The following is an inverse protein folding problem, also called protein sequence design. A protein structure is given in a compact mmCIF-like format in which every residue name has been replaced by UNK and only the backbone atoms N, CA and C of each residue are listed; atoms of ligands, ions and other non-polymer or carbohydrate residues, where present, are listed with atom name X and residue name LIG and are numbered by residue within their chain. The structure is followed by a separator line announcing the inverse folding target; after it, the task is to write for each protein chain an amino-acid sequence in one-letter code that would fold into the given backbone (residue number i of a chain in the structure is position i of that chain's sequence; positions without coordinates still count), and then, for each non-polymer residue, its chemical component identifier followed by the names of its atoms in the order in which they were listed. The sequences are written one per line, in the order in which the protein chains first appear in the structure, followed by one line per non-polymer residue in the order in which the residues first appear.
data_IF_236811420505
#
_entry.id   IF_236811420505
#
_cell.length_a   1.000
_cell.length_b   1.000
_cell.length_c   1.000
_cell.angle_alpha   90.00
_cell.angle_beta   90.00
_cell.angle_gamma   90.00
#
_symmetry.space_group_name_H-M   'P 1'
#
loop_
_entity.id
_entity.type
_entity.pdbx_description
1 polymer ?
#
# COMPACT_ATOMS: atom_id res chain seq x y z
N UNK A 1 -36.05 -71.66 -17.45
CA UNK A 1 -36.62 -70.61 -16.47
C UNK A 1 -35.60 -70.19 -15.23
N UNK A 2 -35.18 -69.31 -14.20
CA UNK A 2 -34.82 -68.75 -13.23
C UNK A 2 -33.59 -67.25 -14.26
N UNK A 3 -34.33 -66.27 -14.06
CA UNK A 3 -33.64 -64.98 -13.30
C UNK A 3 -33.06 -64.25 -13.98
N UNK A 4 -34.03 -63.34 -14.43
CA UNK A 4 -33.51 -61.50 -15.22
C UNK A 4 -32.34 -61.69 -13.62
N UNK A 5 -31.00 -61.20 -13.72
CA UNK A 5 -30.32 -60.42 -12.84
C UNK A 5 -30.89 -58.81 -12.76
N UNK A 6 -31.44 -58.10 -11.68
CA UNK A 6 -31.60 -57.11 -11.47
C UNK A 6 -29.92 -56.39 -11.59
N UNK A 7 -29.26 -55.16 -12.22
CA UNK A 7 -27.97 -54.54 -12.12
C UNK A 7 -28.29 -54.29 -10.20
N UNK A 8 -26.69 -54.85 -9.78
CA UNK A 8 -26.35 -54.50 -8.55
C UNK A 8 -26.10 -52.93 -8.39
N UNK A 9 -26.97 -51.83 -7.37
CA UNK A 9 -26.62 -51.20 -7.04
C UNK A 9 -25.19 -50.31 -6.76
N UNK A 10 -24.26 -51.06 -7.12
CA UNK A 10 -22.77 -50.96 -7.22
C UNK A 10 -22.25 -50.94 -8.28
N UNK A 11 -23.18 -50.51 -9.69
CA UNK A 11 -22.75 -50.74 -11.06
C UNK A 11 -23.38 -48.81 -11.35
N UNK A 12 -24.28 -48.58 -10.50
CA UNK A 12 -24.49 -46.98 -10.93
C UNK A 12 -23.62 -45.85 -10.46
N UNK A 13 -22.43 -45.94 -9.73
CA UNK A 13 -21.77 -45.17 -9.28
C UNK A 13 -20.14 -45.35 -9.94
N UNK A 14 -19.78 -46.26 -11.21
CA UNK A 14 -19.06 -46.36 -12.31
C UNK A 14 -18.98 -45.15 -12.75
N UNK A 15 -20.40 -45.06 -13.83
CA UNK A 15 -20.10 -43.64 -14.72
C UNK A 15 -20.74 -42.61 -14.29
N UNK A 16 -20.41 -42.25 -13.01
CA UNK A 16 -20.37 -40.89 -12.89
C UNK A 16 -19.11 -40.10 -13.25
N UNK A 17 -18.93 -38.98 -13.65
CA UNK A 17 -17.53 -38.38 -13.91
C UNK A 17 -16.93 -38.23 -12.54
N UNK A 18 -15.51 -37.96 -12.44
CA UNK A 18 -15.15 -37.59 -11.15
C UNK A 18 -15.86 -36.29 -10.19
N UNK A 19 -16.16 -36.34 -9.05
CA UNK A 19 -16.97 -35.64 -8.49
C UNK A 19 -15.79 -34.39 -8.10
N UNK A 20 -15.28 -33.75 -9.26
CA UNK A 20 -13.68 -32.54 -9.46
C UNK A 20 -14.73 -31.40 -10.08
N UNK A 21 -16.06 -31.23 -10.81
CA UNK A 21 -16.14 -30.13 -11.62
C UNK A 21 -17.70 -29.99 -11.17
N UNK A 22 -17.98 -30.56 -9.74
CA UNK A 22 -19.25 -29.26 -9.52
C UNK A 22 -19.24 -28.28 -8.53
N UNK A 23 -18.18 -28.33 -7.68
CA UNK A 23 -17.66 -26.87 -6.95
C UNK A 23 -16.31 -26.27 -7.58
N UNK A 24 -15.93 -26.14 -8.90
CA UNK A 24 -15.26 -24.68 -9.25
C UNK A 24 -16.22 -23.87 -8.41
N UNK A 25 -15.95 -23.37 -7.64
CA UNK A 25 -16.35 -21.77 -6.86
C UNK A 25 -16.16 -20.89 -7.75
N UNK A 26 -17.01 -20.29 -8.86
CA UNK A 26 -15.85 -19.55 -10.09
C UNK A 26 -15.05 -18.74 -9.41
N UNK A 27 -13.65 -18.83 -9.85
CA UNK A 27 -12.66 -18.37 -9.31
C UNK A 27 -13.45 -16.73 -9.71
N UNK A 28 -13.91 -16.04 -8.92
CA UNK A 28 -14.63 -14.57 -9.17
C UNK A 28 -12.96 -14.07 -9.11
N UNK A 29 -12.74 -13.68 -10.06
CA UNK A 29 -11.60 -12.92 -10.99
C UNK A 29 -12.14 -11.78 -10.22
N UNK A 30 -11.23 -11.61 -9.44
CA UNK A 30 -11.68 -10.14 -8.53
C UNK A 30 -12.00 -9.27 -9.98
N UNK A 31 -13.54 -9.12 -9.42
CA UNK A 31 -13.83 -7.79 -10.47
C UNK A 31 -12.72 -6.49 -10.76
N UNK A 32 -12.72 -6.26 -12.08
CA UNK A 32 -11.71 -5.60 -12.12
C UNK A 32 -11.84 -4.12 -11.30
N UNK A 33 -10.83 -4.19 -9.60
CA UNK A 33 -11.45 -3.29 -8.85
C UNK A 33 -12.05 -1.57 -9.34
N UNK A 34 -13.22 -1.11 -8.88
CA UNK A 34 -13.08 0.26 -10.01
C UNK A 34 -12.19 1.16 -9.86
N UNK A 35 -11.15 0.69 -9.47
CA UNK A 35 -10.03 1.52 -9.87
C UNK A 35 -8.95 1.22 -11.01
N UNK A 36 -9.28 0.21 -11.63
CA UNK A 36 -8.78 -0.59 -12.60
C UNK A 36 -9.53 0.31 -13.72
N UNK A 37 -10.23 1.01 -13.61
CA UNK A 37 -10.91 2.05 -13.93
C UNK A 37 -9.98 3.27 -13.54
N UNK A 38 -9.68 4.11 -14.72
CA UNK A 38 -8.46 5.31 -14.45
C UNK A 38 -9.26 6.10 -13.35
N UNK A 39 -8.82 6.84 -12.51
CA UNK A 39 -9.27 7.46 -11.61
C UNK A 39 -10.13 8.42 -11.62
N UNK A 40 -11.40 8.15 -11.71
CA UNK A 40 -12.53 8.41 -12.03
C UNK A 40 -12.35 10.18 -12.20
N UNK A 41 -12.70 10.06 -13.57
CA UNK A 41 -12.84 11.60 -13.99
C UNK A 41 -12.25 13.06 -13.30
N UNK A 42 -10.84 13.07 -13.16
CA UNK A 42 -10.35 14.10 -12.53
C UNK A 42 -11.35 15.49 -13.52
N UNK A 43 -11.89 16.22 -12.88
CA UNK A 43 -12.63 17.26 -13.82
C UNK A 43 -11.92 17.51 -15.24
N UNK A 44 -12.12 17.60 -16.48
CA UNK A 44 -11.33 17.93 -17.51
C UNK A 44 -11.15 19.79 -17.17
N UNK A 45 -11.96 20.31 -15.99
CA UNK A 45 -11.98 22.26 -15.99
C UNK A 45 -11.28 22.11 -14.77
N UNK A 46 -10.06 23.43 -14.64
CA UNK A 46 -9.65 23.70 -13.52
C UNK A 46 -10.42 24.21 -12.21
N UNK A 47 -11.09 23.58 -11.66
CA UNK A 47 -11.97 23.91 -10.35
C UNK A 47 -10.73 24.82 -9.28
N UNK A 48 -11.45 25.84 -8.74
CA UNK A 48 -10.58 26.30 -6.94
C UNK A 48 -9.86 24.53 -6.34
N UNK A 49 -10.96 24.28 -6.03
CA UNK A 49 -10.44 22.87 -5.25
C UNK A 49 -9.44 22.28 -5.58
N UNK A 50 -9.42 21.94 -7.54
CA UNK A 50 -8.25 21.52 -7.64
C UNK A 50 -6.84 22.03 -7.58
N UNK A 51 -6.87 23.11 -8.51
CA UNK A 51 -5.91 24.34 -8.00
C UNK A 51 -5.41 24.20 -6.67
N UNK A 52 -6.02 24.43 -5.83
CA UNK A 52 -5.50 23.99 -4.51
C UNK A 52 -4.75 22.66 -4.23
N UNK A 53 -5.43 21.77 -4.90
CA UNK A 53 -5.04 20.45 -3.92
C UNK A 53 -3.20 20.72 -5.46
N UNK A 54 -3.37 20.98 -6.77
CA UNK A 54 -2.33 21.09 -7.25
C UNK A 54 -1.21 22.10 -6.69
N UNK A 55 -1.01 22.94 -6.29
CA UNK A 55 -0.66 24.15 -5.85
C UNK A 55 0.24 22.98 -3.90
N UNK A 56 -0.53 22.25 -3.62
CA UNK A 56 0.16 21.62 -2.22
C UNK A 56 0.66 20.26 -2.50
N UNK A 57 0.50 19.99 -4.16
CA UNK A 57 1.31 18.69 -4.60
C UNK A 57 3.13 19.09 -4.68
N UNK A 58 2.79 20.38 -5.71
CA UNK A 58 3.87 21.08 -6.22
C UNK A 58 4.99 21.60 -5.04
N UNK A 59 4.22 22.34 -4.12
CA UNK A 59 4.57 22.85 -2.98
C UNK A 59 5.75 21.66 -1.81
N UNK A 60 5.15 20.06 -2.44
CA UNK A 60 5.40 19.12 -1.90
C UNK A 60 5.09 19.12 -0.31
N UNK A 61 3.85 18.90 -0.13
CA UNK A 61 2.89 19.66 1.35
C UNK A 61 3.25 17.81 1.93
N UNK A 62 3.50 17.72 3.06
CA UNK A 62 3.70 16.41 3.63
C UNK A 62 2.30 15.67 3.89
N UNK A 63 2.83 14.39 3.43
CA UNK A 63 1.68 13.28 2.90
C UNK A 63 1.05 12.60 4.28
N UNK A 64 -0.10 12.26 4.35
CA UNK A 64 -0.67 11.84 5.53
C UNK A 64 -0.86 10.18 4.93
N UNK A 65 -0.93 9.63 6.43
CA UNK A 65 -0.57 8.24 6.52
C UNK A 65 -2.12 7.30 6.99
N UNK A 66 -2.67 6.91 6.63
CA UNK A 66 -3.92 5.87 7.13
C UNK A 66 -3.73 4.28 6.83
N UNK A 67 -3.39 3.30 7.70
CA UNK A 67 -3.18 2.04 7.36
C UNK A 67 -3.87 1.48 8.25
N UNK A 68 -4.61 0.07 8.01
CA UNK A 68 -4.88 -0.80 8.71
C UNK A 68 -4.26 -1.68 9.51
N UNK A 69 -3.70 -1.70 10.52
CA UNK A 69 -2.40 -2.68 10.89
C UNK A 69 -3.00 -4.23 10.87
N UNK A 70 -4.70 -4.32 11.75
CA UNK A 70 -4.65 -5.75 11.90
C UNK A 70 -6.34 -5.70 11.60
N UNK A 71 -7.04 -6.95 12.54
CA UNK A 71 -8.72 -7.44 12.14
C UNK A 71 -8.43 -8.08 13.88
N UNK A 72 -9.13 -7.89 14.86
CA UNK A 72 -8.88 -9.25 15.62
C UNK A 72 -10.36 -9.49 15.73
N UNK A 73 -10.42 -10.73 16.03
CA UNK A 73 -11.03 -12.36 16.20
C UNK A 73 -11.52 -12.55 17.01
N UNK A 74 -10.86 -12.88 18.21
CA UNK A 74 -11.05 -13.16 19.47
C UNK A 74 -11.57 -12.06 20.88
N UNK A 75 -11.95 -12.35 21.66
CA UNK A 75 -12.10 -11.61 22.98
C UNK A 75 -10.52 -11.05 23.14
N UNK A 76 -10.03 -12.54 23.77
CA UNK A 76 -8.77 -12.08 24.30
C UNK A 76 -7.57 -11.36 23.33
N UNK A 77 -7.50 -11.48 22.07
CA UNK A 77 -6.61 -10.75 21.23
C UNK A 77 -7.75 -9.00 21.13
N UNK A 78 -8.38 -8.57 20.87
CA UNK A 78 -9.16 -7.69 21.45
C UNK A 78 -8.33 -6.92 22.90
N UNK A 79 -8.61 -7.41 23.89
CA UNK A 79 -7.93 -7.02 24.76
C UNK A 79 -6.33 -6.38 25.20
N UNK A 80 -6.23 -7.64 24.58
CA UNK A 80 -4.61 -7.22 24.59
C UNK A 80 -4.19 -6.41 23.61
N UNK A 81 -4.95 -6.13 22.57
CA UNK A 81 -4.84 -4.61 21.41
C UNK A 81 -4.93 -3.89 22.48
N UNK A 82 -5.99 -3.49 22.95
CA UNK A 82 -6.69 -2.58 23.69
C UNK A 82 -5.37 -2.14 24.94
N UNK A 83 -5.49 -2.81 25.61
CA UNK A 83 -3.70 -3.29 26.85
C UNK A 83 -2.75 -2.39 25.63
N UNK A 84 -2.59 -2.86 24.17
CA UNK A 84 -1.05 -2.34 23.88
C UNK A 84 -1.54 -0.92 23.07
N UNK A 85 -2.62 -0.93 23.01
CA UNK A 85 -2.66 0.93 22.67
C UNK A 85 -2.81 1.66 23.62
N UNK A 86 -3.23 1.53 24.78
CA UNK A 86 -3.25 2.34 25.91
C UNK A 86 -1.86 2.20 26.90
N UNK A 87 -0.87 1.26 26.37
CA UNK A 87 -0.10 1.07 27.62
C UNK A 87 -0.53 0.59 29.15
N UNK A 88 -1.40 -0.52 28.55
CA UNK A 88 -2.07 -0.98 30.20
C UNK A 88 -2.99 0.12 30.88
N UNK A 89 -3.09 1.54 30.12
CA UNK A 89 -3.65 2.44 31.11
C UNK A 89 -3.12 3.37 31.13
N UNK A 90 -1.82 3.68 31.21
CA UNK A 90 -0.94 5.01 31.02
C UNK A 90 -1.28 5.85 30.11
N UNK A 91 -1.74 5.51 28.78
CA UNK A 91 -2.34 6.73 27.99
C UNK A 91 -3.79 6.67 28.31
N UNK A 92 -4.02 8.25 27.80
CA UNK A 92 -5.65 7.99 27.83
C UNK A 92 -6.00 7.90 26.18
N UNK A 93 -7.06 6.89 26.27
CA UNK A 93 -8.34 7.22 25.25
C UNK A 93 -9.16 7.65 25.18
N UNK A 94 -9.83 8.23 24.08
CA UNK A 94 -11.11 8.80 23.77
C UNK A 94 -11.90 7.88 23.09
N UNK A 95 -13.40 7.86 23.40
CA UNK A 95 -14.41 7.14 23.18
C UNK A 95 -15.03 7.94 22.21
N UNK A 96 -16.07 7.09 21.45
CA UNK A 96 -17.06 7.92 20.53
C UNK A 96 -18.11 8.81 21.33
N UNK A 97 -18.32 8.75 22.95
CA UNK A 97 -18.79 9.84 23.81
C UNK A 97 -18.38 11.03 23.80
N UNK A 98 -16.62 10.69 23.52
CA UNK A 98 -16.02 11.83 24.19
C UNK A 98 -15.58 11.67 25.26
N UNK A 99 -16.00 10.23 26.09
CA UNK A 99 -15.00 10.10 27.27
C UNK A 99 -13.96 9.64 27.39
N UNK A 100 -12.93 10.39 28.09
CA UNK A 100 -11.91 9.94 28.42
C UNK A 100 -11.52 8.65 29.51
N UNK A 101 -11.16 7.72 28.88
CA UNK A 101 -10.71 6.09 29.41
C UNK A 101 -9.12 6.26 29.61
N UNK A 102 -9.43 7.05 31.12
CA UNK A 102 -8.31 7.07 32.34
C UNK A 102 -7.59 5.46 33.07
N UNK A 103 -6.77 5.54 33.00
CA UNK A 103 -5.83 4.50 33.92
C UNK A 103 -6.86 3.10 33.43
N UNK A 104 -6.19 2.30 34.48
CA UNK A 104 -6.61 0.53 34.47
C UNK A 104 -7.90 0.60 34.18
N UNK A 105 -8.87 0.98 35.39
CA UNK A 105 -10.37 1.16 35.33
C UNK A 105 -11.18 1.14 34.23
N UNK A 106 -10.79 2.02 33.06
CA UNK A 106 -11.64 2.46 32.09
C UNK A 106 -11.02 1.42 31.04
N UNK A 107 -9.67 1.30 31.27
CA UNK A 107 -9.45 0.07 29.99
C UNK A 107 -9.94 -0.94 30.43
N UNK A 108 -10.69 -2.03 32.11
CA UNK A 108 -11.07 -2.93 32.29
C UNK A 108 -12.53 -2.42 31.85
N UNK A 109 -12.84 -1.52 31.88
CA UNK A 109 -14.29 -1.35 31.53
C UNK A 109 -15.08 -1.32 30.34
N UNK A 110 -13.83 -0.78 29.72
CA UNK A 110 -14.00 -0.96 27.57
C UNK A 110 -14.17 -2.18 27.47
N UNK A 111 -13.28 -3.16 27.91
CA UNK A 111 -12.59 -4.45 27.61
C UNK A 111 -13.58 -5.39 27.93
N UNK A 112 -14.59 -4.74 29.10
CA UNK A 112 -15.96 -5.88 29.33
C UNK A 112 -16.88 -5.69 28.76
N UNK A 113 -16.94 -4.30 27.94
CA UNK A 113 -18.32 -3.82 27.36
C UNK A 113 -18.10 -4.75 26.20
N UNK A 114 -17.22 -4.70 25.91
CA UNK A 114 -16.97 -4.85 24.02
C UNK A 114 -16.83 -6.41 23.80
N UNK A 115 -16.36 -7.16 25.35
CA UNK A 115 -16.59 -8.56 25.57
C UNK A 115 -17.92 -8.98 25.44
N UNK A 116 -18.75 -8.32 25.94
CA UNK A 116 -20.06 -8.86 26.56
C UNK A 116 -20.84 -8.43 24.88
N UNK A 117 -20.47 -7.55 24.44
CA UNK A 117 -21.30 -7.21 23.14
C UNK A 117 -20.47 -8.35 22.18
N UNK A 118 -19.21 -8.67 21.86
CA UNK A 118 -19.00 -9.84 21.26
C UNK A 118 -19.60 -11.39 21.54
N UNK A 119 -19.48 -11.68 22.76
CA UNK A 119 -20.49 -13.01 23.29
C UNK A 119 -21.88 -12.87 22.91
N UNK A 120 -22.52 -11.57 22.56
CA UNK A 120 -23.79 -11.20 21.56
C UNK A 120 -23.99 -11.86 20.74
N UNK A 121 -22.73 -11.21 19.81
CA UNK A 121 -22.47 -11.60 18.96
C UNK A 121 -21.97 -12.98 18.39
N UNK A 122 -21.24 -13.15 18.81
CA UNK A 122 -20.21 -14.64 18.65
C UNK A 122 -21.83 -15.99 18.21
N UNK A 123 -23.01 -15.79 18.73
CA UNK A 123 -24.27 -16.76 18.48
C UNK A 123 -24.81 -16.55 17.03
N UNK A 124 -23.89 -15.26 16.53
CA UNK A 124 -24.53 -15.16 14.55
C UNK A 124 -23.43 -15.27 14.11
N UNK A 125 -22.16 -14.92 14.36
CA UNK A 125 -20.89 -15.63 13.18
C UNK A 125 -19.46 -15.82 14.39
N UNK A 126 -19.28 -16.72 14.65
CA UNK A 126 -17.73 -17.17 14.94
C UNK A 126 -16.61 -17.04 14.34
N UNK A 127 -16.60 -16.28 13.24
CA UNK A 127 -15.58 -16.15 12.44
C UNK A 127 -15.25 -14.18 12.05
N UNK A 128 -16.47 -13.92 12.77
CA UNK A 128 -16.35 -12.35 12.71
C UNK A 128 -15.28 -11.55 12.73
N UNK A 129 -14.56 -10.79 12.31
CA UNK A 129 -13.87 -9.59 13.26
C UNK A 129 -14.76 -8.94 13.92
N UNK A 130 -14.30 -9.01 15.25
CA UNK A 130 -14.49 -8.46 16.26
C UNK A 130 -14.28 -6.42 16.19
N UNK A 131 -13.03 -6.40 15.77
CA UNK A 131 -12.55 -5.02 15.56
C UNK A 131 -11.46 -4.63 14.64
N UNK A 132 -11.64 -3.58 13.84
CA UNK A 132 -10.65 -3.09 13.23
C UNK A 132 -9.58 -2.12 13.71
N UNK A 133 -8.44 -2.57 13.34
CA UNK A 133 -7.56 -1.49 13.88
C UNK A 133 -6.56 -0.86 12.82
N UNK A 134 -7.02 0.77 12.82
CA UNK A 134 -6.47 1.72 12.09
C UNK A 134 -5.13 2.47 12.65
N UNK A 135 -4.27 2.91 11.91
CA UNK A 135 -3.53 3.98 12.14
C UNK A 135 -2.91 5.50 11.56
N UNK A 136 -3.69 6.22 11.93
CA UNK A 136 -3.64 7.58 11.53
C UNK A 136 -2.13 8.35 12.00
N UNK A 137 -1.31 8.55 10.95
CA UNK A 137 -0.24 9.02 11.37
C UNK A 137 0.41 10.33 10.14
N UNK A 138 1.19 11.14 10.66
CA UNK A 138 1.95 12.19 9.73
C UNK A 138 3.60 12.41 10.44
N UNK A 139 4.19 12.77 9.36
CA UNK A 139 5.89 12.80 8.85
C UNK A 139 6.33 14.00 10.25
N UNK A 140 7.54 13.45 10.97
CA UNK A 140 8.23 14.15 11.62
C UNK A 140 7.83 15.67 11.81
N UNK A 141 7.97 16.66 13.18
CA UNK A 141 7.70 18.28 13.08
C UNK A 141 6.21 18.36 12.51
N UNK A 142 5.53 17.28 12.46
CA UNK A 142 4.04 17.85 12.71
C UNK A 142 3.84 18.00 13.96
N UNK A 143 2.73 19.21 14.61
CA UNK A 143 2.32 19.00 16.02
C UNK A 143 1.50 18.03 16.28
N UNK A 144 2.05 17.80 17.12
CA UNK A 144 1.01 15.97 17.44
C UNK A 144 -0.43 16.63 17.88
N UNK A 145 -0.77 17.71 18.95
CA UNK A 145 -2.05 17.68 19.74
C UNK A 145 -2.47 18.10 17.90
N UNK A 146 -2.37 19.10 17.22
CA UNK A 146 -3.27 19.37 16.32
C UNK A 146 -3.74 17.84 14.95
N UNK A 147 -2.50 17.00 15.47
CA UNK A 147 -2.96 15.25 14.93
C UNK A 147 -4.32 15.01 15.48
N UNK A 148 -3.98 14.53 17.11
CA UNK A 148 -4.60 14.09 18.09
C UNK A 148 -6.30 14.48 17.75
N UNK A 149 -6.40 15.84 17.53
CA UNK A 149 -7.82 16.46 17.22
C UNK A 149 -8.23 16.54 15.53
N UNK A 150 -7.39 16.25 14.59
CA UNK A 150 -7.93 16.17 13.48
C UNK A 150 -8.10 14.94 13.28
N UNK A 151 -7.27 13.27 14.05
CA UNK A 151 -8.08 11.82 14.23
C UNK A 151 -9.68 11.93 14.88
N UNK A 152 -9.66 12.86 15.94
CA UNK A 152 -10.60 12.72 16.60
C UNK A 152 -12.23 13.16 15.64
N UNK A 153 -11.82 14.19 15.09
CA UNK A 153 -12.75 14.76 13.91
C UNK A 153 -12.70 13.82 12.77
N UNK A 154 -11.69 13.37 12.48
CA UNK A 154 -11.74 11.91 11.35
C UNK A 154 -12.79 10.82 11.76
N UNK A 155 -12.40 10.75 13.16
CA UNK A 155 -13.34 9.33 14.05
C UNK A 155 -14.82 9.86 13.59
N UNK A 156 -14.72 10.90 14.06
CA UNK A 156 -16.62 11.09 14.57
C UNK A 156 -17.13 11.03 13.29
N UNK A 157 -16.58 11.80 12.14
CA UNK A 157 -17.25 11.91 10.34
C UNK A 157 -17.10 10.67 10.36
N UNK A 158 -16.64 9.42 10.10
CA UNK A 158 -15.90 8.19 9.61
C UNK A 158 -17.11 7.41 10.26
N UNK A 159 -16.91 6.98 11.63
CA UNK A 159 -17.24 6.28 12.37
C UNK A 159 -18.36 6.55 13.36
N UNK A 160 -18.29 7.78 13.98
CA UNK A 160 -19.58 8.24 14.47
C UNK A 160 -21.44 8.11 14.95
N UNK A 161 -21.02 7.79 13.37
CA UNK A 161 -23.14 7.45 13.53
C UNK A 161 -23.25 6.19 13.52
N UNK A 162 -22.17 5.29 13.34
CA UNK A 162 -22.48 3.35 13.13
C UNK A 162 -21.87 2.68 13.76
N UNK A 163 -20.54 3.12 14.54
CA UNK A 163 -19.93 2.28 15.25
C UNK A 163 -18.74 2.94 16.23
N UNK A 164 -18.94 1.97 17.02
CA UNK A 164 -17.99 2.55 18.78
C UNK A 164 -16.99 2.10 17.94
N UNK A 165 -15.87 3.26 18.81
CA UNK A 165 -14.50 3.18 18.47
C UNK A 165 -13.96 3.78 19.63
N UNK A 166 -12.30 3.64 19.88
CA UNK A 166 -11.77 4.19 20.82
C UNK A 166 -10.11 4.76 20.16
N UNK A 167 -9.06 5.60 20.15
CA UNK A 167 -8.58 6.10 19.81
C UNK A 167 -7.57 6.56 21.04
N UNK A 168 -5.97 6.60 20.88
CA UNK A 168 -5.34 6.82 21.39
C UNK A 168 -3.55 7.19 21.04
N UNK A 169 -3.35 8.42 21.47
CA UNK A 169 -2.08 9.38 21.08
C UNK A 169 -0.64 8.51 21.51
N UNK A 170 -0.03 8.62 20.13
CA UNK A 170 1.10 7.74 21.15
C UNK A 170 2.45 9.04 20.10
N UNK A 171 3.54 9.26 21.26
CA UNK A 171 4.23 9.88 21.39
C UNK A 171 5.78 9.89 21.38
N UNK A 172 5.80 8.21 21.54
CA UNK A 172 7.39 7.75 21.40
C UNK A 172 8.06 8.16 20.12
N UNK A 173 7.21 7.84 18.97
CA UNK A 173 8.09 7.35 17.95
C UNK A 173 7.89 8.77 17.43
N UNK A 174 9.53 9.32 16.49
CA UNK A 174 9.71 10.40 15.41
C UNK A 174 8.81 10.69 14.88
N UNK A 175 7.43 9.70 14.48
CA UNK A 175 6.05 10.68 14.03
C UNK A 175 5.16 10.23 14.38
N UNK A 176 4.22 11.43 14.65
CA UNK A 176 3.11 11.64 15.97
C UNK A 176 2.09 10.89 15.20
N UNK A 177 1.67 9.67 15.79
CA UNK A 177 0.34 8.74 14.94
C UNK A 177 -0.39 8.98 16.59
N UNK A 178 -1.90 8.14 16.08
CA UNK A 178 -3.03 8.04 16.64
C UNK A 178 -3.40 6.26 16.29
N UNK A 179 -3.35 5.87 17.44
CA UNK A 179 -4.31 4.22 17.30
C UNK A 179 -5.57 4.40 17.07
N UNK A 180 -6.60 4.02 16.18
CA UNK A 180 -7.92 3.88 16.29
C UNK A 180 -8.64 2.29 16.09
N UNK A 181 -8.93 2.29 16.81
CA UNK A 181 -9.50 0.41 16.81
C UNK A 181 -11.11 1.15 16.90
N UNK A 182 -11.52 0.39 15.68
CA UNK A 182 -13.32 0.24 15.65
C UNK A 182 -14.01 -0.83 15.48
N UNK A 183 -15.07 -0.50 16.71
CA UNK A 183 -16.22 -2.08 16.36
C UNK A 183 -16.48 -2.54 15.07
N UNK A 184 -16.54 -3.81 14.88
CA UNK A 184 -16.52 -4.51 13.33
C UNK A 184 -17.79 -4.05 13.07
N UNK A 185 -19.04 -4.50 14.06
CA UNK A 185 -20.12 -4.53 14.07
C UNK A 185 -20.76 -3.45 13.89
N UNK A 186 -21.38 -2.57 13.31
CA UNK A 186 -22.07 -1.36 13.50
C UNK A 186 -23.41 -1.25 14.09
N UNK A 187 -23.67 -0.57 14.36
CA UNK A 187 -25.36 -0.24 15.40
C UNK A 187 -26.35 -0.66 14.08
N UNK A 188 -26.44 -0.59 12.98
CA UNK A 188 -26.91 -1.23 11.99
C UNK A 188 -26.55 -2.26 11.71
N UNK A 189 -26.31 -3.24 12.43
CA UNK A 189 -25.85 -4.81 11.90
C UNK A 189 -25.01 -5.10 11.15
N UNK A 190 -24.74 -4.21 10.26
CA UNK A 190 -23.73 -4.17 9.43
C UNK A 190 -22.40 -4.24 9.83
N UNK A 191 -21.37 -5.33 8.90
CA UNK A 191 -19.59 -5.26 9.56
C UNK A 191 -18.90 -4.41 8.61
N UNK A 192 -18.22 -3.30 9.28
CA UNK A 192 -17.00 -2.81 9.02
C UNK A 192 -16.27 -3.43 7.90
N UNK A 193 -15.94 -3.35 6.40
CA UNK A 193 -15.48 -4.26 5.58
C UNK A 193 -14.82 -3.22 4.59
N UNK A 194 -13.65 -2.30 5.26
CA UNK A 194 -12.82 -1.06 4.32
C UNK A 194 -12.02 -2.18 3.12
N UNK A 195 -12.25 -1.78 1.95
CA UNK A 195 -11.54 -1.93 0.77
C UNK A 195 -10.58 -0.60 1.12
N UNK A 196 -10.16 -1.45 -0.50
CA UNK A 196 -8.86 -0.24 -0.90
C UNK A 196 -8.57 0.82 -1.47
N UNK A 197 -10.41 1.11 -1.95
CA UNK A 197 -10.68 2.45 -2.56
C UNK A 197 -10.84 3.50 -0.77
N UNK A 198 -11.76 2.87 0.24
CA UNK A 198 -11.68 3.63 1.18
C UNK A 198 -10.75 4.06 1.91
N UNK A 199 -9.83 3.45 1.65
CA UNK A 199 -8.86 3.85 2.35
C UNK A 199 -7.90 5.28 1.72
N UNK A 200 -8.47 5.27 0.49
CA UNK A 200 -7.69 6.82 0.03
C UNK A 200 -8.43 7.48 0.16
N UNK A 201 -10.03 7.07 0.41
CA UNK A 201 -11.17 8.04 0.94
C UNK A 201 -10.84 8.76 2.01
N UNK A 202 -10.63 7.80 3.61
CA UNK A 202 -9.90 8.03 4.85
C UNK A 202 -8.52 8.99 4.27
N UNK A 203 -7.40 8.62 3.90
CA UNK A 203 -6.65 9.76 3.93
C UNK A 203 -6.76 10.97 3.27
N UNK A 204 -8.03 10.74 2.02
CA UNK A 204 -8.42 12.28 2.10
C UNK A 204 -9.49 13.06 3.08
N UNK A 205 -10.02 12.66 3.36
CA UNK A 205 -10.56 13.16 4.77
C UNK A 205 -9.68 13.70 5.63
N UNK A 206 -8.90 12.92 6.26
CA UNK A 206 -8.13 13.08 7.54
C UNK A 206 -6.97 14.13 7.23
N UNK A 207 -6.40 14.04 5.68
CA UNK A 207 -5.49 15.18 5.11
C UNK A 207 -6.93 16.48 5.08
N UNK A 208 -7.69 16.74 5.13
CA UNK A 208 -9.01 17.80 5.11
C UNK A 208 -9.10 18.33 6.88
N UNK A 209 -9.14 16.95 7.57
CA UNK A 209 -9.15 17.67 8.80
C UNK A 209 -7.64 18.10 9.44
N UNK A 210 -6.82 17.83 8.94
CA UNK A 210 -5.36 18.20 9.25
C UNK A 210 -5.24 20.42 8.99
N UNK A 211 -5.69 20.08 7.21
CA UNK A 211 -5.62 21.82 7.08
C UNK A 211 -6.88 22.24 7.42
N UNK A 212 -7.92 21.37 7.93
CA UNK A 212 -8.67 22.53 8.96
C UNK A 212 -7.67 22.91 9.78
N UNK A 213 -7.41 22.56 10.74
CA UNK A 213 -6.22 22.53 11.97
C UNK A 213 -4.71 23.08 11.29
N UNK A 214 -4.84 24.30 10.31
CA UNK A 214 -3.41 24.68 9.75
C UNK A 214 -1.86 24.13 9.84
N UNK A 215 -2.45 22.46 9.42
CA UNK A 215 -1.60 21.86 8.93
C UNK A 215 -1.04 21.50 7.46
N UNK A 216 -0.46 21.87 6.77
CA UNK A 216 -0.41 21.23 5.70
C UNK A 216 -0.12 20.18 5.55
N UNK A 217 -1.34 19.65 4.99
CA UNK A 217 -1.68 18.11 4.37
C UNK A 217 -2.12 17.62 3.30
N UNK A 218 -1.68 16.93 2.40
CA UNK A 218 -2.31 16.12 1.46
C UNK A 218 -2.10 14.62 1.27
N UNK A 219 -3.18 13.64 0.59
CA UNK A 219 -3.04 12.16 0.51
C UNK A 219 -3.26 12.04 -1.30
N UNK A 220 -1.86 11.71 -1.89
CA UNK A 220 -1.69 11.31 -3.05
C UNK A 220 -1.62 10.18 -3.32
N UNK A 221 -2.10 9.67 -4.41
CA UNK A 221 -2.07 7.90 -4.58
C UNK A 221 -0.60 8.44 -5.15
N UNK A 222 0.64 7.29 -4.69
CA UNK A 222 1.65 7.14 -5.15
C UNK A 222 1.87 6.60 -6.82
N UNK A 223 1.08 6.87 -7.21
CA UNK A 223 1.33 6.85 -9.21
C UNK A 223 1.26 8.41 -9.29
N UNK A 224 0.21 9.10 -8.90
CA UNK A 224 0.15 10.22 -9.34
C UNK A 224 1.55 11.34 -9.45
N UNK A 225 2.66 10.65 -7.87
CA UNK A 225 3.77 11.23 -7.96
C UNK A 225 4.85 11.08 -8.68
N UNK A 226 5.09 10.20 -9.68
CA UNK A 226 5.43 9.26 -10.75
C UNK A 226 6.42 8.19 -10.48
N UNK A 227 5.91 7.61 -9.00
CA UNK A 227 6.69 6.40 -7.99
C UNK A 227 5.70 5.28 -8.44
N UNK A 228 6.47 4.24 -10.21
CA UNK A 228 5.76 3.55 -10.12
C UNK A 228 5.87 1.73 -9.21
N UNK A 229 7.20 2.41 -9.10
CA UNK A 229 7.76 1.10 -7.76
C UNK A 229 6.94 0.93 -6.39
N UNK A 230 6.80 -0.89 -6.15
CA UNK A 230 6.56 -0.47 -4.78
C UNK A 230 7.57 -0.49 -3.83
N UNK A 231 7.60 0.07 -2.78
CA UNK A 231 8.32 -0.13 -1.95
C UNK A 231 8.67 -1.19 -1.67
N UNK A 232 9.74 -1.48 -1.25
CA UNK A 232 10.14 -3.20 -0.50
C UNK A 232 9.68 -3.41 0.58
N UNK A 233 9.55 -4.78 0.76
CA UNK A 233 8.96 -5.09 2.39
C UNK A 233 9.79 -4.79 3.15
N UNK A 234 9.53 -5.07 4.56
CA UNK A 234 10.58 -4.43 5.68
C UNK A 234 11.16 -5.33 5.83
N UNK A 235 10.94 -6.52 5.62
CA UNK A 235 12.02 -8.28 5.47
C UNK A 235 13.08 -8.11 4.15
N UNK A 236 12.30 -7.60 3.23
CA UNK A 236 13.44 -7.74 2.08
C UNK A 236 14.60 -6.66 2.27
N UNK A 237 13.95 -5.54 3.03
CA UNK A 237 15.42 -4.85 3.16
C UNK A 237 16.22 -4.96 4.39
N UNK A 238 15.69 -5.07 5.17
CA UNK A 238 16.64 -5.80 6.29
C UNK A 238 17.52 -7.12 6.01
N UNK A 239 17.17 -8.42 4.98
CA UNK A 239 17.79 -8.73 4.77
C UNK A 239 18.99 -8.32 3.66
N UNK A 240 18.95 -7.53 2.92
CA UNK A 240 19.93 -6.60 2.35
C UNK A 240 20.96 -5.55 2.99
N UNK A 241 20.68 -5.28 4.19
CA UNK A 241 21.14 -4.33 4.69
C UNK A 241 21.80 -5.10 5.93
N UNK A 242 21.40 -6.73 5.86
CA UNK A 242 22.34 -7.73 6.23
C UNK A 242 23.18 -8.30 5.16
N UNK A 243 23.61 -7.91 3.77
CA UNK A 243 24.23 -8.29 2.81
C UNK A 243 23.72 -9.56 2.09
N UNK A 244 22.48 -10.18 3.00
CA UNK A 244 21.93 -11.40 2.39
C UNK A 244 21.15 -11.40 1.07
N UNK A 245 21.38 -11.87 0.11
CA UNK A 245 20.21 -11.70 -0.97
C UNK A 245 19.39 -12.89 -0.57
N UNK A 246 17.88 -11.67 -0.90
CA UNK A 246 16.73 -12.46 -0.43
C UNK A 246 16.38 -12.99 -2.05
N UNK A 247 15.29 -14.40 -1.52
CA UNK A 247 15.16 -15.43 -2.50
C UNK A 247 14.13 -14.44 -3.72
N UNK A 248 13.61 -13.51 -3.31
CA UNK A 248 12.39 -12.51 -4.45
C UNK A 248 13.61 -12.04 -5.53
N UNK A 249 14.81 -11.69 -4.79
CA UNK A 249 15.57 -11.67 -5.92
C UNK A 249 16.67 -12.30 -6.59
N UNK A 250 17.34 -13.30 -6.24
CA UNK A 250 17.58 -14.00 -6.62
C UNK A 250 16.35 -15.04 -8.13
N UNK A 251 15.20 -14.96 -7.81
CA UNK A 251 14.90 -15.75 -8.63
C UNK A 251 14.26 -14.64 -9.87
N UNK A 252 13.79 -13.44 -9.54
CA UNK A 252 13.98 -12.46 -10.57
C UNK A 252 15.16 -12.51 -10.95
N UNK A 253 16.14 -12.64 -10.85
CA UNK A 253 17.54 -12.40 -11.59
C UNK A 253 17.63 -14.13 -12.29
N UNK A 254 17.11 -15.20 -12.00
CA UNK A 254 16.96 -16.24 -12.19
C UNK A 254 16.26 -16.00 -13.56
N UNK A 255 14.74 -15.66 -13.59
CA UNK A 255 14.03 -15.44 -14.66
C UNK A 255 14.55 -14.64 -15.72
N UNK A 256 14.93 -13.72 -15.31
CA UNK A 256 15.53 -12.35 -16.86
C UNK A 256 16.41 -13.13 -17.11
N UNK A 257 17.71 -14.35 -16.84
CA UNK A 257 18.38 -15.16 -17.41
C UNK A 257 17.89 -16.22 -18.63
N UNK A 258 16.91 -16.28 -17.91
CA UNK A 258 15.87 -17.45 -18.59
C UNK A 258 15.47 -16.84 -19.78
N UNK A 259 14.49 -15.97 -19.49
CA UNK A 259 13.73 -14.74 -20.74
C UNK A 259 15.08 -14.68 -21.58
N UNK A 260 16.10 -14.31 -21.35
CA UNK A 260 17.32 -13.24 -22.18
C UNK A 260 17.76 -15.31 -22.94
N UNK A 261 18.12 -16.31 -22.48
CA UNK A 261 18.59 -17.55 -23.21
C UNK A 261 17.24 -17.82 -24.31
N UNK A 262 15.84 -18.02 -23.67
CA UNK A 262 14.94 -18.41 -24.26
C UNK A 262 14.47 -16.90 -25.89
N UNK A 263 15.18 -16.31 -25.57
CA UNK A 263 14.58 -15.01 -26.78
C UNK A 263 13.47 -14.15 -25.95
N UNK A 264 12.82 -14.49 -25.13
CA UNK A 264 11.36 -13.74 -24.84
C UNK A 264 11.87 -12.58 -24.30
N UNK A 265 11.88 -12.11 -25.25
CA UNK A 265 12.24 -10.25 -25.12
C UNK A 265 11.11 -9.37 -24.94
N UNK A 266 9.58 -10.14 -25.34
CA UNK A 266 8.21 -9.02 -25.26
C UNK A 266 8.35 -8.62 -24.45
N UNK A 267 7.53 -7.36 -24.36
CA UNK A 267 7.26 -6.08 -23.01
C UNK A 267 6.09 -6.99 -22.42
N UNK A 268 6.54 -7.18 -21.37
CA UNK A 268 5.02 -7.67 -20.35
C UNK A 268 3.61 -7.05 -20.53
N UNK A 269 2.43 -7.28 -21.00
CA UNK A 269 1.31 -6.37 -21.14
C UNK A 269 1.19 -5.44 -19.90
N UNK A 270 1.31 -5.85 -18.69
CA UNK A 270 1.39 -5.13 -17.80
C UNK A 270 2.32 -3.36 -17.65
N UNK A 271 3.49 -3.94 -18.34
CA UNK A 271 4.12 -2.62 -18.43
C UNK A 271 4.22 -1.55 -19.24
N UNK A 272 3.59 -2.06 -20.31
CA UNK A 272 2.76 -1.29 -20.69
C UNK A 272 1.38 -0.35 -20.56
N UNK A 273 0.79 -0.98 -20.04
CA UNK A 273 -0.27 -0.53 -19.35
C UNK A 273 -0.03 0.36 -18.05
N UNK A 274 0.98 0.44 -16.86
CA UNK A 274 2.38 0.77 -16.51
C UNK A 274 2.25 2.38 -17.02
N UNK A 275 2.88 2.06 -18.51
CA UNK A 275 3.54 2.84 -19.16
C UNK A 275 2.49 4.07 -19.21
N UNK A 276 1.61 3.43 -20.37
CA UNK A 276 0.41 4.12 -20.52
C UNK A 276 -0.10 5.07 -19.33
N UNK A 277 -0.70 4.69 -18.19
CA UNK A 277 -0.90 5.21 -17.39
C UNK A 277 -0.21 6.09 -16.46
N UNK A 278 0.90 6.11 -16.84
CA UNK A 278 2.21 7.35 -16.20
C UNK A 278 1.98 8.81 -17.08
N UNK A 279 1.99 7.99 -18.27
CA UNK A 279 1.91 9.20 -19.55
C UNK A 279 0.61 10.21 -19.38
N UNK A 280 -0.37 9.19 -19.20
CA UNK A 280 -1.47 10.09 -19.09
C UNK A 280 -1.55 10.85 -18.11
N UNK A 281 -0.66 10.20 -16.27
CA UNK A 281 -0.86 11.37 -15.84
C UNK A 281 0.32 12.62 -15.42
N UNK A 282 0.93 12.09 -16.26
CA UNK A 282 2.23 13.44 -16.37
C UNK A 282 1.37 14.57 -17.41
N UNK A 283 0.46 13.59 -18.19
CA UNK A 283 -0.12 14.97 -19.48
C UNK A 283 -0.81 15.34 -18.97
N UNK A 284 -1.55 15.28 -17.91
CA UNK A 284 -2.92 15.46 -17.11
C UNK A 284 -1.83 16.76 -16.34
N UNK A 285 -1.32 16.91 -15.67
CA UNK A 285 -0.50 17.54 -14.93
C UNK A 285 0.21 18.81 -16.40
N UNK A 286 0.63 18.38 -17.40
CA UNK A 286 0.91 19.45 -18.31
C UNK A 286 -0.51 20.30 -19.29
N UNK A 287 -1.44 19.28 -18.98
CA UNK A 287 -3.12 19.61 -19.70
C UNK A 287 -3.19 21.29 -18.30
N UNK A 288 -3.02 20.65 -17.49
CA UNK A 288 -4.02 21.56 -16.03
C UNK A 288 -2.44 23.18 -16.05
N UNK A 289 -1.30 22.81 -16.66
CA UNK A 289 -0.26 24.28 -16.53
C UNK A 289 -0.58 25.03 -17.56
N UNK A 290 -1.35 24.53 -18.89
CA UNK A 290 -1.07 25.17 -20.09
C UNK A 290 -2.81 25.55 -20.03
N UNK A 291 -3.93 25.24 -18.90
CA UNK A 291 -5.09 25.85 -18.70
C UNK A 291 -5.13 26.89 -17.53
N UNK A 292 -3.82 27.26 -16.80
CA UNK A 292 -3.22 27.87 -15.82
C UNK A 292 -2.81 29.34 -16.72
N UNK A 293 -2.10 29.12 -17.63
CA UNK A 293 -1.13 30.06 -18.12
C UNK A 293 -2.18 30.58 -18.85
N UNK A 294 -3.20 29.87 -19.95
CA UNK A 294 -4.45 30.93 -20.46
C UNK A 294 -5.32 31.51 -19.90
N UNK A 295 -5.46 31.32 -18.55
CA UNK A 295 -6.54 32.31 -17.53
C UNK A 295 -5.43 33.31 -17.25
N UNK A 296 -3.94 33.44 -17.03
CA UNK A 296 -3.11 34.98 -17.24
C UNK A 296 -2.91 35.62 -16.25
N UNK A 297 -3.40 35.29 -14.89
CA UNK A 297 -3.19 35.49 -13.61
C UNK A 297 -1.39 35.81 -13.55
N UNK A 298 -1.13 36.25 -12.72
CA UNK A 298 0.25 35.99 -12.02
C UNK A 298 0.89 34.80 -11.33
N UNK A 299 -0.14 34.81 -10.42
CA UNK A 299 -0.08 33.60 -9.09
C UNK A 299 -0.05 32.39 -10.56
N UNK A 300 -1.17 32.21 -11.82
CA UNK A 300 -1.54 30.83 -12.05
C UNK A 300 -0.35 30.68 -12.85
N UNK A 301 0.25 31.71 -13.52
CA UNK A 301 1.62 31.33 -14.26
C UNK A 301 2.78 31.01 -13.46
N UNK A 302 2.89 31.33 -12.48
CA UNK A 302 4.18 30.92 -11.04
C UNK A 302 3.40 29.45 -10.99
N UNK A 303 2.39 28.97 -11.01
CA UNK A 303 1.94 27.82 -10.52
C UNK A 303 2.10 26.73 -12.00
N UNK A 304 1.76 26.95 -12.52
CA UNK A 304 1.99 26.35 -13.87
C UNK A 304 3.46 26.09 -13.94
N UNK A 305 4.58 27.09 -13.77
CA UNK A 305 6.13 26.42 -14.49
C UNK A 305 6.27 25.75 -13.23
N UNK A 306 6.29 25.98 -11.78
CA UNK A 306 6.27 24.75 -11.16
C UNK A 306 5.56 23.64 -11.12
N UNK A 307 4.78 23.13 -11.77
CA UNK A 307 3.38 22.10 -12.18
C UNK A 307 4.82 21.58 -13.13
N UNK A 308 5.01 22.47 -14.19
CA UNK A 308 6.03 21.94 -15.23
C UNK A 308 7.05 21.25 -14.66
N UNK A 309 8.03 21.79 -13.81
CA UNK A 309 9.40 21.51 -12.65
C UNK A 309 8.80 20.23 -12.13
N UNK A 310 7.60 20.09 -11.23
CA UNK A 310 7.20 18.56 -10.38
C UNK A 310 7.12 17.86 -11.83
N UNK A 311 6.66 17.96 -12.89
CA UNK A 311 6.59 16.88 -14.08
C UNK A 311 8.34 16.42 -14.78
N UNK A 312 9.07 17.46 -14.91
CA UNK A 312 10.50 17.15 -14.80
C UNK A 312 11.14 16.05 -13.91
N UNK A 313 11.01 16.64 -12.89
CA UNK A 313 11.71 15.91 -11.88
C UNK A 313 10.80 14.94 -11.22
N UNK A 314 9.93 14.36 -12.27
CA UNK A 314 9.10 12.91 -11.98
C UNK A 314 10.32 12.15 -11.87
N UNK A 315 10.30 10.73 -11.41
CA UNK A 315 11.22 9.21 -11.54
C UNK A 315 10.91 8.94 -12.96
N UNK A 316 11.81 8.37 -13.22
CA UNK A 316 11.68 7.24 -15.11
C UNK A 316 10.30 6.29 -14.93
N UNK A 317 9.55 6.12 -15.45
CA UNK A 317 8.56 5.20 -15.71
C UNK A 317 9.07 3.89 -16.47
N UNK A 318 9.97 3.50 -15.28
CA UNK A 318 10.93 2.11 -15.33
C UNK A 318 9.97 1.04 -14.12
N UNK A 319 10.04 -0.04 -14.33
CA UNK A 319 9.65 -1.42 -13.69
C UNK A 319 11.25 -1.53 -13.04
N UNK A 320 10.90 -2.50 -11.69
CA UNK A 320 11.82 -2.93 -11.34
C UNK A 320 12.36 -4.38 -12.14
N UNK A 321 11.61 -5.07 -13.33
CA UNK A 321 12.14 -5.60 -14.14
C UNK A 321 12.96 -5.20 -15.11
N UNK A 322 12.35 -3.95 -15.63
CA UNK A 322 13.20 -3.36 -16.36
C UNK A 322 14.85 -2.54 -16.35
N UNK A 323 15.08 -2.18 -14.83
CA UNK A 323 16.10 -2.13 -14.20
C UNK A 323 17.05 -2.85 -13.92
N UNK A 324 16.48 -4.21 -13.12
CA UNK A 324 17.12 -5.47 -13.09
C UNK A 324 17.77 -5.67 -14.40
N UNK A 325 16.79 -5.89 -15.95
CA UNK A 325 17.39 -5.89 -17.20
C UNK A 325 18.83 -5.01 -17.42
N UNK A 326 18.52 -3.79 -17.19
CA UNK A 326 19.35 -2.62 -17.50
C UNK A 326 20.83 -3.03 -16.60
N UNK A 327 20.60 -3.58 -15.18
CA UNK A 327 21.94 -3.64 -14.48
C UNK A 327 22.41 -4.59 -14.55
N UNK A 328 21.75 -6.00 -15.64
CA UNK A 328 22.71 -7.43 -15.76
C UNK A 328 23.16 -6.95 -16.95
N UNK A 329 22.71 -6.03 -18.11
CA UNK A 329 23.05 -5.77 -19.39
C UNK A 329 24.04 -4.80 -19.34
N UNK A 330 24.03 -4.33 -18.12
CA UNK A 330 25.57 -3.86 -17.54
C UNK A 330 26.87 -4.49 -17.22
N UNK A 331 26.44 -5.27 -16.67
CA UNK A 331 27.49 -5.92 -15.80
C UNK A 331 28.30 -6.97 -17.18
N UNK A 332 26.94 -7.35 -18.00
CA UNK A 332 27.44 -8.42 -19.00
C UNK A 332 28.63 -7.49 -19.95
N UNK A 333 28.23 -6.13 -19.97
CA UNK A 333 29.15 -5.21 -20.76
C UNK A 333 29.98 -4.84 -19.71
N UNK A 334 30.13 -4.92 -18.68
CA UNK A 334 31.73 -4.44 -18.12
C UNK A 334 32.57 -5.98 -18.05
N UNK A 335 31.88 -6.90 -17.88
CA UNK A 335 32.32 -8.28 -17.94
C UNK A 335 32.66 -8.78 -19.49
N UNK A 336 32.17 -8.33 -20.38
CA UNK A 336 33.03 -8.24 -21.85
C UNK A 336 34.13 -7.48 -22.29
N UNK A 337 34.09 -6.40 -21.56
CA UNK A 337 35.18 -5.21 -21.60
C UNK A 337 36.62 -5.90 -20.72
N UNK A 338 36.29 -6.18 -19.55
CA UNK A 338 37.22 -6.60 -18.43
C UNK A 338 37.67 -7.88 -19.58
N UNK A 339 37.25 -8.83 -20.18
CA UNK A 339 37.65 -10.26 -21.33
C UNK A 339 38.24 -9.58 -22.13
N UNK A 340 37.80 -8.57 -22.86
CA UNK A 340 38.17 -7.85 -23.82
C UNK A 340 40.26 -7.02 -23.45
N UNK A 341 40.05 -6.44 -21.85
CA UNK A 341 41.34 -6.00 -21.61
C UNK A 341 42.48 -6.97 -21.44
N UNK A 342 41.98 -8.44 -20.74
CA UNK A 342 42.75 -8.95 -20.44
C UNK A 342 43.49 -9.70 -21.48
N UNK A 343 42.59 -9.86 -22.66
CA UNK A 343 43.27 -10.60 -23.95
C UNK A 343 44.66 -9.19 -24.92
N UNK A 344 44.05 -8.18 -24.46
CA UNK A 344 44.98 -7.24 -24.97
C UNK A 344 45.96 -6.97 -23.76
N UNK A 345 46.58 -7.62 -22.75
CA UNK A 345 47.91 -7.64 -21.70
C UNK A 345 48.79 -7.95 -22.59
N UNK A 346 49.71 -7.75 -22.63
CA UNK A 346 50.97 -8.21 -23.52
C UNK A 346 51.69 -9.45 -22.39
N UNK A 347 51.94 -10.61 -22.86
CA UNK A 347 52.59 -12.16 -22.17
C UNK A 347 53.99 -11.19 -21.92
N UNK A 348 54.34 -11.48 -20.48
CA UNK A 348 55.77 -11.02 -20.22
C UNK A 348 56.28 -11.94 -21.27
N UNK A 349 57.45 -11.34 -22.12
CA UNK A 349 58.40 -12.09 -23.02
C UNK A 349 59.17 -13.01 -22.32
N UNK A 350 59.05 -14.41 -22.42
CA UNK A 350 60.69 -15.12 -21.52
C UNK A 350 61.60 -14.99 -22.38
N UNK A 351 62.32 -13.68 -21.82
CA UNK A 351 64.02 -13.50 -22.49
C UNK A 351 64.78 -13.43 -21.17
N UNK A 352 64.75 -14.15 -20.15
CA UNK A 352 65.74 -14.00 -19.40
C UNK A 352 66.44 -15.36 -18.86
N UNK A 353 67.01 -16.39 -19.16
CA UNK A 353 67.54 -17.11 -18.54
C UNK A 353 68.27 -18.12 -19.53
N UNK A 354 69.48 -17.12 -19.96
CA UNK A 354 70.64 -17.65 -20.13
C UNK A 354 71.66 -15.96 -19.72
N UNK A 355 72.50 -16.37 -18.64
CA UNK A 355 73.81 -16.19 -18.43
C UNK A 355 74.49 -16.24 -17.09
N UNK A 356 75.01 -16.92 -16.36
CA UNK A 356 75.74 -17.61 -15.54
C UNK A 356 75.74 -18.46 -14.70
N UNK A 357 76.59 -19.68 -14.83
CA UNK A 357 77.69 -19.22 -14.10
C UNK A 357 78.65 -20.41 -14.54
N UNK A 358 79.93 -19.90 -14.92
CA UNK A 358 81.13 -20.67 -15.12
C UNK A 358 81.45 -20.25 -13.61
#
# INVERSE_FOLDING_TARGET
MSRRRSPREADLFAELPPISYVWQTPIRRPRPAEWDIPDGLAPRRLTPAIRARLERIVKRAPEVMVKITGRTKSVEHLKSHLEYITRNGELAGETEQGALLAGRVGLKDLQSRWADDAALDDRRRRDGSLSVNIILSMPAGTDAAAVKDAARAFAIETFGHNHDYVFVQHLEDKHPHVHLTVRSLGHDGKRLNPRKADLQVWRERFAGELRLRGIAAEATPRRTRGKVRKADRGTVLALRKREITPYVDRRAREEILRDAVEGKSAERPWEKQIQSRQEAIRRRYLDYASELERKGEATDRALARQMREFVRDMPAIETRWQLLKKELAEFAASRRRDAARDRESPQPSESEKDEREK
#
